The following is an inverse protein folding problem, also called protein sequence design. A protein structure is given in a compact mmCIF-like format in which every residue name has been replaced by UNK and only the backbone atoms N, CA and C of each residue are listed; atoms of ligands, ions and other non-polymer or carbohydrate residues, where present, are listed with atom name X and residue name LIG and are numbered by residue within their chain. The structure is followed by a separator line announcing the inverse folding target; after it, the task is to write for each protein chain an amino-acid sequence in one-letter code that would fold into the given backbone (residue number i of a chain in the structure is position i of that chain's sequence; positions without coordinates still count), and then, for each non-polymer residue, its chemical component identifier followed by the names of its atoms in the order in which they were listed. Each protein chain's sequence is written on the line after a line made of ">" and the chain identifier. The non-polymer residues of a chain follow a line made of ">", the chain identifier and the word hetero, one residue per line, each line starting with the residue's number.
data_IF_884708617059
#
_entry.id   IF_884708617059
#
_cell.length_a   1.000
_cell.length_b   1.000
_cell.length_c   1.000
_cell.angle_alpha   90.00
_cell.angle_beta   90.00
_cell.angle_gamma   90.00
#
_symmetry.space_group_name_H-M   'P 1'
#
loop_
_entity.id
_entity.type
_entity.pdbx_description
1 polymer ?
#
# COMPACT_ATOMS: atom_id res chain seq x y z
N UNK A 1 -3.95 -29.12 -14.16
CA UNK A 1 -2.67 -29.12 -14.54
C UNK A 1 -2.67 -27.89 -13.70
N UNK A 2 -1.95 -27.62 -12.88
CA UNK A 2 -1.98 -26.44 -12.24
C UNK A 2 -0.86 -25.43 -12.80
N UNK A 3 -1.02 -24.45 -12.75
CA UNK A 3 0.26 -23.47 -13.70
C UNK A 3 0.77 -22.66 -12.72
N UNK A 4 1.75 -22.95 -12.44
CA UNK A 4 2.85 -22.09 -11.63
C UNK A 4 2.27 -20.73 -11.94
N UNK A 5 1.96 -19.82 -10.98
CA UNK A 5 1.95 -18.71 -10.52
C UNK A 5 3.54 -18.07 -10.34
N UNK A 6 4.16 -17.00 -11.42
CA UNK A 6 5.43 -16.54 -11.31
C UNK A 6 5.88 -16.39 -9.98
N UNK A 7 6.68 -16.90 -9.16
CA UNK A 7 7.46 -16.25 -8.10
C UNK A 7 8.47 -15.51 -8.47
N UNK A 8 8.14 -14.44 -7.89
CA UNK A 8 9.18 -13.23 -8.44
C UNK A 8 10.04 -12.64 -6.98
N UNK A 9 11.23 -13.65 -6.82
CA UNK A 9 12.33 -13.29 -5.97
C UNK A 9 12.48 -11.66 -5.97
N UNK A 10 13.16 -11.06 -5.52
CA UNK A 10 13.62 -9.54 -5.09
C UNK A 10 12.67 -8.56 -5.45
N UNK A 11 11.95 -8.11 -4.84
CA UNK A 11 11.42 -6.46 -4.55
C UNK A 11 11.66 -6.29 -2.99
N UNK A 12 12.64 -5.70 -2.82
CA UNK A 12 13.39 -5.17 -1.57
C UNK A 12 11.97 -4.83 -0.35
N UNK A 13 10.65 -3.97 -1.11
CA UNK A 13 9.85 -3.49 -0.55
C UNK A 13 8.39 -4.30 -0.23
N UNK A 14 8.29 -5.30 -1.13
CA UNK A 14 7.54 -6.42 -0.76
C UNK A 14 7.90 -7.99 -0.13
N UNK A 15 9.29 -7.76 -0.22
CA UNK A 15 9.74 -9.32 0.72
C UNK A 15 9.57 -8.99 2.09
N UNK A 16 9.70 -7.08 2.46
CA UNK A 16 9.04 -7.13 4.16
C UNK A 16 8.03 -6.89 4.23
N UNK A 17 6.76 -7.07 3.80
CA UNK A 17 5.58 -7.09 3.86
C UNK A 17 4.85 -7.44 3.34
N UNK A 18 4.24 -8.77 2.87
CA UNK A 18 3.71 -9.06 1.91
C UNK A 18 2.38 -9.68 1.91
N UNK A 19 1.50 -8.24 2.90
CA UNK A 19 0.44 -7.65 3.01
C UNK A 19 0.60 -6.91 4.77
N UNK A 20 0.66 -5.33 3.53
CA UNK A 20 0.86 -4.53 4.78
C UNK A 20 -0.80 -3.53 5.22
N UNK A 21 -0.95 -3.35 6.68
CA UNK A 21 -1.66 -2.74 7.24
C UNK A 21 -1.97 -1.39 7.19
N UNK A 22 -2.72 -0.60 6.88
CA UNK A 22 -3.43 1.06 6.87
C UNK A 22 -2.50 1.47 8.16
N UNK A 23 -1.88 1.20 9.43
CA UNK A 23 -1.94 1.58 9.96
C UNK A 23 -0.04 1.76 9.79
N UNK A 24 0.95 0.85 9.83
CA UNK A 24 2.04 0.58 9.42
C UNK A 24 2.40 1.36 8.40
N UNK A 25 1.21 1.37 7.01
CA UNK A 25 1.57 2.34 6.21
C UNK A 25 1.64 3.74 6.54
N UNK A 26 0.69 4.44 7.07
CA UNK A 26 0.83 5.87 8.34
C UNK A 26 2.35 5.78 8.80
N UNK A 27 2.53 5.20 9.73
CA UNK A 27 4.05 5.09 10.42
C UNK A 27 5.07 4.93 9.34
N UNK A 28 5.39 4.37 7.99
CA UNK A 28 5.81 4.36 7.09
C UNK A 28 6.17 5.34 6.21
N UNK A 29 4.98 6.13 6.11
CA UNK A 29 4.88 7.08 4.82
C UNK A 29 5.38 8.98 5.70
N UNK A 30 4.80 8.87 7.39
CA UNK A 30 5.29 9.92 8.08
C UNK A 30 6.72 9.71 8.41
N UNK A 31 7.45 8.33 8.58
CA UNK A 31 9.12 8.46 8.44
C UNK A 31 9.60 8.68 7.17
N UNK A 32 8.87 8.35 5.78
CA UNK A 32 9.70 9.03 5.06
C UNK A 32 9.50 10.58 4.45
N UNK A 33 8.86 11.56 5.47
CA UNK A 33 8.25 12.67 4.81
C UNK A 33 7.39 13.06 4.84
N UNK A 34 6.60 12.25 4.26
CA UNK A 34 5.32 12.04 4.00
C UNK A 34 3.91 12.83 4.49
N UNK A 35 3.47 14.00 4.85
CA UNK A 35 2.96 14.36 5.18
C UNK A 35 1.09 14.04 4.74
N UNK A 36 0.47 12.76 5.94
CA UNK A 36 -0.93 12.50 5.08
C UNK A 36 -2.31 13.86 5.46
N UNK A 37 -1.82 14.87 6.43
CA UNK A 37 -2.61 15.89 6.67
C UNK A 37 -1.37 16.84 7.12
N UNK A 38 -2.28 18.22 6.60
CA UNK A 38 -1.27 19.46 6.47
C UNK A 38 -1.27 20.64 7.79
N UNK A 39 -1.93 19.99 9.07
CA UNK A 39 -2.27 20.90 9.69
C UNK A 39 -1.43 19.92 11.48
N UNK A 40 -1.02 20.90 12.07
CA UNK A 40 0.30 20.90 13.77
C UNK A 40 -0.84 20.62 14.09
N UNK A 41 -1.92 19.85 14.51
CA UNK A 41 -3.15 19.70 15.62
C UNK A 41 -2.62 18.55 15.87
N UNK A 42 -2.88 18.29 17.22
CA UNK A 42 -2.77 16.33 17.44
C UNK A 42 -4.30 15.87 16.79
N UNK A 43 -4.06 15.04 15.59
CA UNK A 43 -4.71 14.93 14.70
C UNK A 43 -5.10 13.41 15.00
N UNK A 44 -6.09 12.35 15.72
CA UNK A 44 -6.88 11.29 15.47
C UNK A 44 -5.94 10.74 14.57
N UNK A 45 -5.90 9.40 15.02
CA UNK A 45 -5.84 7.74 14.06
C UNK A 45 -6.49 7.85 12.66
N UNK A 46 -7.94 7.98 13.02
CA UNK A 46 -8.87 8.11 12.46
C UNK A 46 -8.94 8.76 10.99
N UNK A 47 -8.44 10.75 12.00
CA UNK A 47 -8.64 11.33 10.76
C UNK A 47 -7.18 10.66 9.58
N UNK A 48 -5.82 10.49 9.91
CA UNK A 48 -5.28 10.10 9.15
C UNK A 48 -5.57 8.75 8.26
N UNK A 49 -6.36 7.82 8.80
CA UNK A 49 -6.74 6.52 8.08
C UNK A 49 -7.46 7.31 6.93
N UNK A 50 -8.40 8.47 7.27
CA UNK A 50 -9.43 8.84 6.10
C UNK A 50 -8.31 9.56 5.17
N UNK A 51 -7.86 10.10 5.26
CA UNK A 51 -6.88 10.81 4.31
C UNK A 51 -6.11 9.47 3.63
N UNK A 52 -5.33 9.01 4.20
CA UNK A 52 -4.72 8.13 3.82
C UNK A 52 -5.26 7.14 2.98
N UNK A 53 -6.55 6.81 2.90
CA UNK A 53 -7.69 6.23 2.37
C UNK A 53 -8.22 7.50 1.21
N UNK A 54 -8.25 8.35 1.06
CA UNK A 54 -8.42 9.26 -0.39
C UNK A 54 -7.74 9.53 -1.31
N UNK A 55 -6.16 9.71 -0.27
CA UNK A 55 -5.33 10.30 -0.91
C UNK A 55 -4.40 9.02 -1.71
N UNK A 56 -3.96 7.95 -1.30
CA UNK A 56 -3.22 7.12 -1.58
C UNK A 56 -4.25 6.05 -1.95
N UNK A 57 -4.66 5.08 -1.46
CA UNK A 57 -5.21 3.92 -1.50
C UNK A 57 -6.27 4.04 -2.66
N UNK A 58 -7.84 4.84 -2.79
CA UNK A 58 -8.33 4.98 -3.66
C UNK A 58 -7.74 5.10 -4.58
N UNK A 59 -6.82 6.21 -5.35
CA UNK A 59 -6.59 6.83 -6.53
C UNK A 59 -5.52 4.78 -6.63
N UNK A 60 -4.80 4.11 -6.30
CA UNK A 60 -4.14 3.38 -6.56
C UNK A 60 -4.92 2.03 -6.53
N UNK A 61 -6.36 1.98 -6.01
CA UNK A 61 -7.02 1.43 -6.30
C UNK A 61 -7.83 1.45 -7.70
N UNK A 62 -8.32 2.73 -8.41
CA UNK A 62 -8.80 3.03 -9.28
C UNK A 62 -7.84 3.08 -10.76
N UNK A 63 -6.10 3.03 -10.31
CA UNK A 63 -5.41 2.74 -11.32
C UNK A 63 -5.05 1.50 -11.22
N UNK A 64 -5.63 0.43 -10.53
CA UNK A 64 -5.37 -1.16 -10.73
C UNK A 64 -3.67 -1.26 -10.17
N UNK A 65 -3.31 -0.69 -9.19
CA UNK A 65 -1.55 -0.75 -9.20
C UNK A 65 -2.18 -1.44 -7.59
N UNK A 66 -2.68 -1.32 -7.11
CA UNK A 66 -3.56 -2.17 -5.68
C UNK A 66 -4.86 -2.82 -5.56
N UNK A 67 -4.98 -4.32 -4.63
CA UNK A 67 -6.17 -4.38 -4.81
C UNK A 67 -6.41 -4.51 -2.75
N UNK A 68 -7.65 -4.48 -2.53
CA UNK A 68 -7.73 -5.04 -0.93
C UNK A 68 -8.74 -5.97 -1.29
N UNK A 69 -7.61 -7.08 -0.42
CA UNK A 69 -8.39 -7.89 -0.10
C UNK A 69 -9.04 -8.36 1.50
N UNK A 70 -9.97 -8.99 1.71
CA UNK A 70 -11.13 -9.03 2.55
C UNK A 70 -10.35 -10.65 3.40
N UNK A 71 -9.28 -10.27 4.21
CA UNK A 71 -8.60 -11.51 4.56
C UNK A 71 -8.81 -11.22 6.92
N UNK A 72 -10.21 -11.82 6.86
CA UNK A 72 -10.95 -12.16 8.25
C UNK A 72 -11.41 -10.45 8.27
N UNK A 73 -11.23 -10.14 9.56
CA UNK A 73 -11.77 -8.45 10.39
C UNK A 73 -10.78 -7.44 9.92
N UNK A 74 -9.87 -7.62 9.19
CA UNK A 74 -9.17 -6.39 8.38
C UNK A 74 -8.73 -6.78 7.38
N UNK A 75 -8.88 -5.40 6.33
CA UNK A 75 -8.59 -5.50 4.99
C UNK A 75 -7.42 -5.43 4.93
N UNK A 76 -6.36 -6.19 3.94
CA UNK A 76 -5.29 -6.21 3.55
C UNK A 76 -4.74 -5.67 2.17
N UNK A 77 -3.99 -5.00 2.01
CA UNK A 77 -3.29 -4.20 0.46
C UNK A 77 -2.78 -5.74 0.19
N UNK A 78 -2.87 -5.66 -1.31
CA UNK A 78 -1.88 -6.34 -1.94
C UNK A 78 -1.81 -5.71 -3.22
N UNK A 79 -0.20 -5.81 -4.05
CA UNK A 79 -0.19 -5.33 -5.44
C UNK A 79 -0.88 -6.08 -6.37
N UNK A 80 -0.99 -5.52 -7.95
CA UNK A 80 -1.50 -6.18 -8.60
C UNK A 80 -0.70 -6.47 -9.34
N UNK A 81 -0.48 -7.35 -10.35
CA UNK A 81 0.31 -7.10 -11.82
C UNK A 81 1.00 -6.06 -12.36
N UNK A 82 -0.24 -5.42 -12.54
CA UNK A 82 0.09 -3.80 -12.88
C UNK A 82 1.28 -2.85 -12.30
N UNK A 83 0.60 -3.11 -10.82
CA UNK A 83 1.42 -2.23 -9.71
C UNK A 83 2.68 -2.99 -9.65
N UNK A 84 2.81 -4.16 -9.95
CA UNK A 84 4.30 -4.56 -10.10
C UNK A 84 4.67 -4.03 -10.85
N UNK A 85 4.26 -4.16 -12.16
CA UNK A 85 5.32 -3.40 -13.51
C UNK A 85 5.60 -2.54 -13.30
N UNK A 86 4.58 -1.36 -12.80
CA UNK A 86 4.62 0.30 -12.76
C UNK A 86 6.06 0.51 -11.70
N UNK A 87 6.11 -0.41 -10.77
CA UNK A 87 7.25 -0.38 -9.90
C UNK A 87 8.68 -0.51 -10.16
N UNK A 88 8.70 -1.50 -11.40
CA UNK A 88 9.46 -1.89 -12.11
C UNK A 88 10.45 -0.75 -12.87
N UNK A 89 9.28 0.00 -13.26
CA UNK A 89 9.51 1.19 -14.32
C UNK A 89 10.06 2.59 -13.11
N UNK A 90 9.76 2.45 -12.17
CA UNK A 90 10.44 3.31 -10.98
C UNK A 90 11.86 2.87 -10.12
N UNK A 91 12.24 1.79 -10.76
CA UNK A 91 13.40 1.39 -9.83
C UNK A 91 15.02 1.40 -10.91
N UNK A 92 14.50 2.40 -12.26
CA UNK A 92 15.30 2.75 -13.28
C UNK A 92 15.90 4.26 -13.14
#
# INVERSE_FOLDING_TARGET
>A
MCEHLGYFPNNPLLNKYPSISKKILIEELESSGIKLLNNKSKEGLVAKYNALQRKYINPLIEWDYIRLEKNGTRPIIKLTQEGINALSFLKD
#
